data_IF_388689643800
#
_entry.id   IF_388689643800
#
_cell.length_a   1.000
_cell.length_b   1.000
_cell.length_c   1.000
_cell.angle_alpha   90.00
_cell.angle_beta   90.00
_cell.angle_gamma   90.00
#
_symmetry.space_group_name_H-M   'P 1'
#
loop_
_entity.id
_entity.type
_entity.pdbx_description
1 polymer ?
#
# COMPACT_ATOMS: atom_id res chain seq x y z
N UNK A 1 4.01 39.59 41.43
CA UNK A 1 4.59 38.36 41.17
C UNK A 1 4.14 37.20 41.74
N UNK A 2 3.85 36.04 40.34
CA UNK A 2 4.07 34.78 40.02
C UNK A 2 3.60 34.35 38.70
N UNK A 3 4.67 34.83 37.89
CA UNK A 3 3.80 34.24 36.41
C UNK A 3 4.28 32.77 36.08
N UNK A 4 2.79 31.74 36.30
CA UNK A 4 2.68 30.92 36.25
C UNK A 4 2.59 30.52 34.81
N UNK A 5 3.57 29.25 34.71
CA UNK A 5 3.93 28.59 33.54
C UNK A 5 2.44 27.65 32.47
N UNK A 6 1.74 28.16 32.38
CA UNK A 6 0.86 27.42 31.83
C UNK A 6 0.50 27.73 30.42
N UNK A 7 1.16 29.31 29.88
CA UNK A 7 1.47 29.32 28.42
C UNK A 7 2.57 28.81 28.00
N UNK A 8 3.38 28.09 28.66
CA UNK A 8 4.66 27.26 28.03
C UNK A 8 4.15 26.48 27.38
N UNK A 9 3.22 25.29 28.17
CA UNK A 9 2.69 24.30 28.07
C UNK A 9 1.53 24.13 26.74
N UNK A 10 1.04 24.87 26.25
CA UNK A 10 0.00 25.00 25.39
C UNK A 10 0.56 25.36 23.93
N UNK A 11 1.74 26.26 24.03
CA UNK A 11 2.53 26.23 22.80
C UNK A 11 3.95 25.55 22.65
N UNK A 12 4.11 24.23 23.52
CA UNK A 12 4.69 22.51 23.49
C UNK A 12 3.91 22.28 22.37
N UNK A 13 2.60 22.17 22.54
CA UNK A 13 1.29 21.13 22.20
C UNK A 13 0.93 21.08 20.89
N UNK A 14 1.13 22.60 20.27
CA UNK A 14 0.96 22.55 18.73
C UNK A 14 1.93 22.77 17.87
N UNK A 15 3.16 21.52 18.43
CA UNK A 15 4.23 21.68 17.38
C UNK A 15 4.05 19.82 16.80
N UNK A 16 3.01 19.38 17.10
CA UNK A 16 3.10 17.88 16.47
C UNK A 16 2.02 17.79 15.70
N UNK A 17 1.26 18.36 15.02
CA UNK A 17 0.37 18.51 14.20
C UNK A 17 1.00 19.24 12.47
N UNK A 18 1.55 18.67 12.08
CA UNK A 18 1.56 18.75 10.44
C UNK A 18 1.06 17.52 9.91
N UNK A 19 -0.15 17.37 10.29
CA UNK A 19 -0.93 16.55 9.41
C UNK A 19 -1.55 17.34 8.30
N UNK A 20 -1.05 16.65 6.98
CA UNK A 20 -1.57 17.46 5.59
C UNK A 20 -3.07 17.27 5.46
N UNK A 21 -3.56 18.92 5.45
CA UNK A 21 -4.25 19.57 5.61
C UNK A 21 -4.35 20.36 4.37
N UNK A 22 -4.29 19.67 3.42
CA UNK A 22 -4.10 20.56 1.71
C UNK A 22 -5.46 20.58 1.07
N UNK A 23 -6.23 21.90 1.17
CA UNK A 23 -7.41 22.47 1.07
C UNK A 23 -7.24 22.22 -0.47
N UNK A 24 -7.39 21.27 -1.00
CA UNK A 24 -7.61 21.54 -2.78
C UNK A 24 -8.91 22.40 -3.31
N UNK A 25 -8.43 23.67 -3.16
CA UNK A 25 -9.77 24.73 -4.17
C UNK A 25 -8.85 24.21 -5.75
N UNK A 26 -9.95 23.77 -6.46
CA UNK A 26 -10.05 24.23 -7.77
C UNK A 26 -9.03 24.03 -9.14
N UNK A 27 -9.47 23.45 -10.22
CA UNK A 27 -8.97 23.91 -11.66
C UNK A 27 -8.01 22.48 -11.92
N UNK A 28 -8.34 21.78 -13.07
CA UNK A 28 -8.04 21.03 -14.09
C UNK A 28 -6.23 20.35 -13.62
N UNK A 29 -5.80 20.18 -12.37
CA UNK A 29 -4.95 19.84 -11.97
C UNK A 29 -4.22 18.43 -12.24
N UNK A 30 -3.41 17.84 -13.22
CA UNK A 30 -2.62 16.42 -13.09
C UNK A 30 -2.36 16.74 -11.77
N UNK A 31 -2.96 15.89 -10.90
CA UNK A 31 -2.57 15.32 -9.58
C UNK A 31 -0.96 14.58 -9.76
N UNK A 32 0.50 15.48 -9.63
CA UNK A 32 1.60 15.47 -9.09
C UNK A 32 1.45 14.61 -7.96
N UNK A 33 2.86 14.05 -7.69
CA UNK A 33 3.42 13.04 -6.31
C UNK A 33 4.31 14.74 -5.71
N UNK A 34 4.60 14.31 -4.69
CA UNK A 34 4.73 14.83 -3.24
C UNK A 34 6.24 15.47 -3.49
N UNK A 35 6.23 16.14 -3.37
CA UNK A 35 7.96 16.87 -3.05
C UNK A 35 8.62 17.28 -1.62
N UNK A 36 9.80 16.95 -1.64
CA UNK A 36 10.42 16.52 0.00
C UNK A 36 10.93 18.36 -0.34
N UNK A 37 10.63 19.11 1.13
CA UNK A 37 10.84 20.11 1.06
C UNK A 37 12.29 21.09 0.94
N UNK A 38 13.28 19.84 1.54
CA UNK A 38 15.06 20.26 1.68
C UNK A 38 15.75 19.28 1.55
N UNK A 39 16.67 19.18 1.05
CA UNK A 39 17.52 17.74 1.21
C UNK A 39 17.30 17.00 2.21
N UNK A 40 17.36 15.75 2.54
CA UNK A 40 16.86 14.51 4.30
C UNK A 40 17.84 13.34 3.94
N UNK A 41 18.29 13.07 4.89
CA UNK A 41 18.37 11.53 4.92
C UNK A 41 17.39 10.85 4.37
N UNK A 42 17.91 9.61 3.17
CA UNK A 42 17.57 8.59 2.83
C UNK A 42 16.13 7.83 3.85
N UNK A 43 16.58 7.49 4.91
CA UNK A 43 16.05 6.59 5.98
C UNK A 43 14.99 7.32 6.42
N UNK A 44 15.29 8.76 6.38
CA UNK A 44 14.03 9.65 6.79
C UNK A 44 13.06 10.21 6.03
N UNK A 45 13.11 10.10 4.63
CA UNK A 45 12.32 9.76 3.61
C UNK A 45 11.98 8.77 3.09
N UNK A 46 12.38 7.21 3.43
CA UNK A 46 11.98 5.83 3.60
C UNK A 46 12.29 5.48 4.80
N UNK A 47 11.16 5.16 5.27
CA UNK A 47 11.54 4.80 6.61
C UNK A 47 11.63 3.30 6.91
N UNK A 48 11.34 2.53 5.59
CA UNK A 48 11.26 0.73 5.51
C UNK A 48 12.82 0.94 5.44
N UNK A 49 13.45 0.09 6.45
CA UNK A 49 14.94 0.00 5.59
C UNK A 49 15.06 -0.72 4.57
N UNK A 50 14.31 -1.24 4.18
CA UNK A 50 14.94 -2.43 2.88
C UNK A 50 14.56 -2.02 1.57
N UNK A 51 13.39 -0.84 1.60
CA UNK A 51 13.14 0.49 0.83
C UNK A 51 14.32 1.17 0.68
N UNK A 52 14.71 2.00 1.70
CA UNK A 52 15.60 2.85 1.83
C UNK A 52 17.02 2.17 1.77
N UNK A 53 17.21 0.98 1.43
CA UNK A 53 18.47 0.57 0.78
C UNK A 53 18.42 0.33 -0.86
N UNK A 54 17.06 -0.23 -0.88
CA UNK A 54 17.37 -0.37 -2.51
C UNK A 54 17.49 1.28 -2.61
N UNK A 55 16.60 2.27 -2.09
CA UNK A 55 16.94 3.51 -2.83
C UNK A 55 18.48 4.02 -2.58
N UNK A 56 19.08 3.67 -1.34
CA UNK A 56 20.55 3.88 -1.16
C UNK A 56 21.27 3.96 -2.59
N UNK A 57 21.26 1.96 -3.13
CA UNK A 57 21.89 1.25 -4.11
C UNK A 57 21.62 2.07 -5.24
N UNK A 58 20.21 2.53 -5.71
CA UNK A 58 19.71 2.86 -6.98
C UNK A 58 20.52 4.69 -7.21
N UNK A 59 20.31 5.45 -6.17
CA UNK A 59 21.21 6.56 -6.03
C UNK A 59 22.59 6.56 -6.01
N UNK A 60 23.03 5.74 -6.11
CA UNK A 60 24.41 5.18 -5.93
C UNK A 60 25.30 6.02 -4.44
N UNK A 61 24.34 5.78 -3.49
CA UNK A 61 24.81 6.29 -2.10
C UNK A 61 25.81 4.92 -1.49
N UNK A 62 26.23 5.93 -0.60
CA UNK A 62 27.40 5.35 0.64
C UNK A 62 26.40 4.19 1.65
N UNK A 63 25.68 5.10 2.06
CA UNK A 63 24.89 5.22 3.96
C UNK A 63 23.51 5.66 3.20
N UNK A 64 22.18 4.92 4.31
CA UNK A 64 21.47 5.16 4.53
C UNK A 64 21.06 6.69 4.91
N UNK A 65 22.05 7.15 5.58
CA UNK A 65 21.98 8.39 6.11
C UNK A 65 22.53 9.62 4.97
N UNK A 66 23.09 9.39 4.29
CA UNK A 66 23.22 9.89 3.00
C UNK A 66 22.10 11.03 2.53
N UNK A 67 22.47 12.46 2.67
CA UNK A 67 21.26 13.48 2.04
C UNK A 67 21.09 12.83 0.69
N UNK A 68 19.82 13.13 0.22
CA UNK A 68 19.27 13.87 -1.12
C UNK A 68 18.69 14.42 -1.12
N UNK A 69 18.10 15.01 -2.39
CA UNK A 69 16.96 16.17 -2.87
C UNK A 69 16.37 15.78 -3.86
N UNK A 70 15.09 16.16 -3.65
CA UNK A 70 14.40 16.36 -5.07
C UNK A 70 14.90 16.23 -6.35
N UNK A 71 15.98 17.18 -6.38
CA UNK A 71 15.75 16.83 -8.29
C UNK A 71 16.80 15.39 -8.03
N UNK A 72 17.42 14.49 -7.07
CA UNK A 72 18.44 13.38 -7.10
C UNK A 72 16.90 12.12 -7.18
N UNK A 73 15.88 12.43 -6.42
CA UNK A 73 14.61 11.65 -6.80
C UNK A 73 13.94 11.49 -7.86
N UNK A 74 14.03 12.80 -8.63
CA UNK A 74 13.39 13.15 -9.94
C UNK A 74 13.91 12.80 -11.11
N UNK A 75 15.71 12.26 -10.92
CA UNK A 75 16.12 11.75 -11.91
C UNK A 75 16.18 10.42 -11.82
N UNK A 76 15.11 10.05 -11.20
CA UNK A 76 15.16 7.97 -10.98
C UNK A 76 13.85 7.91 -12.14
N UNK A 77 13.98 7.38 -12.70
CA UNK A 77 13.52 6.79 -13.79
C UNK A 77 12.75 5.30 -13.16
N UNK A 78 13.46 4.71 -13.06
CA UNK A 78 13.39 3.51 -12.89
C UNK A 78 14.02 2.57 -11.42
N UNK A 79 13.18 1.70 -10.35
CA UNK A 79 13.63 1.30 -9.12
C UNK A 79 13.04 0.15 -8.76
N UNK A 80 13.66 -1.01 -8.90
CA UNK A 80 14.01 -2.34 -8.33
C UNK A 80 14.19 -2.91 -7.04
N UNK A 81 13.06 -2.91 -6.48
CA UNK A 81 12.96 -3.85 -5.17
C UNK A 81 12.42 -5.02 -4.84
N UNK A 82 12.25 -5.75 -5.86
CA UNK A 82 12.76 -7.22 -6.30
C UNK A 82 12.55 -7.85 -4.57
N UNK A 83 11.97 -8.95 -4.49
CA UNK A 83 12.76 -9.19 -3.37
C UNK A 83 13.52 -9.01 -2.23
N UNK A 84 13.23 -7.86 -1.70
CA UNK A 84 13.93 -7.27 -0.87
C UNK A 84 13.73 -6.91 0.56
N UNK A 85 12.40 -7.81 0.91
CA UNK A 85 11.98 -7.80 2.11
C UNK A 85 11.11 -6.50 2.43
N UNK A 86 10.57 -5.95 1.83
CA UNK A 86 10.16 -4.28 1.34
C UNK A 86 7.90 -4.38 2.03
N UNK A 87 8.08 -3.75 3.45
CA UNK A 87 7.03 -4.21 3.62
C UNK A 87 6.16 -2.61 3.98
N UNK A 88 6.91 -1.88 3.70
CA UNK A 88 6.05 -0.19 3.35
C UNK A 88 6.41 0.50 1.99
N UNK A 89 6.27 1.21 1.48
CA UNK A 89 6.22 2.18 0.47
C UNK A 89 6.40 3.77 0.64
N UNK A 90 6.53 3.62 1.91
CA UNK A 90 6.04 5.57 2.40
C UNK A 90 7.78 5.95 1.93
N UNK A 91 7.51 7.17 1.21
CA UNK A 91 8.26 7.81 0.77
C UNK A 91 8.73 8.03 -0.82
N UNK A 92 7.97 6.61 -1.32
CA UNK A 92 7.27 6.59 -2.95
C UNK A 92 7.07 7.43 -3.52
N UNK A 93 6.13 8.07 -3.05
CA UNK A 93 5.55 9.15 -3.18
C UNK A 93 6.07 10.25 -3.44
N UNK A 94 7.39 10.51 -3.62
CA UNK A 94 8.51 11.70 -3.64
C UNK A 94 8.93 11.19 -5.48
N UNK A 95 9.10 10.33 -5.71
CA UNK A 95 9.68 10.30 -6.89
C UNK A 95 8.74 10.30 -8.17
N UNK A 96 8.71 11.65 -8.80
CA UNK A 96 7.76 12.10 -9.81
C UNK A 96 7.99 11.88 -10.49
N UNK A 97 8.88 11.33 -11.49
CA UNK A 97 9.54 10.88 -12.33
C UNK A 97 9.51 9.22 -12.69
N UNK A 98 8.93 8.84 -11.82
CA UNK A 98 8.87 7.29 -11.50
C UNK A 98 8.62 6.58 -12.99
N UNK A 99 8.83 5.84 -13.79
CA UNK A 99 8.38 5.35 -15.14
C UNK A 99 8.08 3.67 -14.60
N UNK A 100 8.97 2.86 -13.89
CA UNK A 100 9.13 1.44 -14.21
C UNK A 100 9.29 1.30 -12.60
N UNK A 101 8.64 0.56 -12.04
CA UNK A 101 8.95 0.24 -10.76
C UNK A 101 8.26 -1.32 -10.47
N UNK A 102 9.39 -2.11 -10.29
CA UNK A 102 9.49 -3.61 -9.79
C UNK A 102 9.29 -3.48 -8.11
N UNK A 103 8.30 -4.43 -7.79
CA UNK A 103 8.43 -4.63 -6.43
C UNK A 103 8.00 -5.97 -5.97
N UNK A 104 7.86 -6.82 -6.57
CA UNK A 104 7.73 -8.44 -6.68
C UNK A 104 8.37 -9.17 -5.46
N UNK A 105 7.54 -10.13 -4.70
CA UNK A 105 7.90 -10.67 -3.56
C UNK A 105 8.80 -9.68 -2.72
N UNK A 106 7.72 -9.21 -1.82
CA UNK A 106 7.52 -8.34 -0.89
C UNK A 106 6.88 -8.43 -0.16
N UNK A 107 6.52 -7.61 0.82
CA UNK A 107 5.41 -8.27 2.19
C UNK A 107 4.29 -6.50 2.45
N UNK A 108 4.36 -6.32 0.77
CA UNK A 108 3.62 -4.86 0.96
C UNK A 108 2.28 -5.24 0.87
N UNK A 109 1.68 -4.36 1.69
CA UNK A 109 -0.30 -4.23 2.17
C UNK A 109 -0.64 -3.39 1.45
N UNK A 110 0.39 -1.42 1.72
CA UNK A 110 -0.57 -0.79 1.43
C UNK A 110 0.01 0.20 0.31
N UNK A 111 -0.50 0.10 -0.56
CA UNK A 111 0.03 1.02 -2.12
C UNK A 111 -0.62 2.18 -2.25
N UNK A 112 -0.92 2.72 -1.11
CA UNK A 112 -1.56 4.39 -1.14
C UNK A 112 -0.21 5.55 -1.66
N UNK A 113 0.94 5.20 -0.89
CA UNK A 113 1.99 6.10 -1.64
C UNK A 113 1.92 5.95 -3.05
N UNK A 114 1.75 5.02 -4.08
CA UNK A 114 1.94 5.03 -5.47
C UNK A 114 0.52 5.90 -5.98
N UNK A 115 -0.49 6.49 -5.32
CA UNK A 115 -1.71 7.39 -5.85
C UNK A 115 -1.60 7.99 -7.47
N UNK A 116 -0.51 9.40 -6.52
CA UNK A 116 0.28 9.78 -7.62
C UNK A 116 0.82 9.97 -8.58
N UNK A 117 1.82 8.49 -8.83
CA UNK A 117 2.66 8.32 -9.53
C UNK A 117 1.98 7.98 -11.12
N UNK A 118 1.51 8.72 -11.72
CA UNK A 118 0.58 9.00 -12.63
C UNK A 118 1.49 8.93 -13.89
N UNK A 119 2.99 8.51 -13.61
CA UNK A 119 4.09 8.59 -14.88
C UNK A 119 4.19 7.37 -15.39
N UNK A 120 4.18 6.36 -13.94
CA UNK A 120 4.42 4.88 -13.71
C UNK A 120 3.18 4.61 -15.29
N UNK A 121 4.49 3.43 -16.35
CA UNK A 121 4.21 2.73 -17.21
C UNK A 121 3.88 1.59 -17.32
N UNK A 122 5.26 0.95 -15.94
CA UNK A 122 5.53 -0.45 -15.76
C UNK A 122 5.09 -0.97 -14.20
N UNK A 123 4.51 -1.76 -13.41
CA UNK A 123 4.44 -1.67 -11.92
C UNK A 123 3.90 -3.21 -11.97
N UNK A 124 4.79 -3.91 -11.28
CA UNK A 124 5.16 -5.36 -10.83
C UNK A 124 5.02 -5.06 -9.20
N UNK A 125 3.67 -5.64 -8.95
CA UNK A 125 3.79 -5.93 -7.19
C UNK A 125 3.19 -7.57 -7.11
N UNK A 126 3.58 -8.26 -7.93
CA UNK A 126 3.24 -9.83 -7.48
C UNK A 126 3.94 -10.35 -6.40
N UNK A 127 3.26 -11.55 -6.21
CA UNK A 127 3.67 -11.85 -4.07
C UNK A 127 3.92 -10.70 -3.55
N UNK A 128 2.64 -10.31 -2.80
CA UNK A 128 2.84 -9.14 -1.89
C UNK A 128 1.27 -9.56 -1.19
N UNK A 129 1.23 -8.58 -0.33
CA UNK A 129 -0.25 -9.29 0.53
C UNK A 129 -1.04 -7.96 0.17
N UNK A 130 -1.51 -7.45 -0.82
CA UNK A 130 -2.34 -6.23 -1.55
C UNK A 130 -3.59 -6.57 -1.62
N UNK A 131 -4.38 -6.10 -0.30
CA UNK A 131 -5.67 -6.50 -0.53
C UNK A 131 -6.49 -5.37 -1.24
N UNK A 132 -6.04 -4.19 -1.15
CA UNK A 132 -6.46 -2.71 -1.88
C UNK A 132 -5.94 -2.62 -3.03
N UNK A 133 -6.89 -1.80 -4.19
CA UNK A 133 -6.04 -1.86 -5.87
C UNK A 133 -6.96 -0.53 -5.90
N UNK A 134 -7.30 0.40 -4.98
CA UNK A 134 -8.11 1.62 -5.29
C UNK A 134 -7.07 2.68 -5.61
N UNK A 135 -5.81 2.62 -4.72
CA UNK A 135 -4.77 3.47 -5.19
C UNK A 135 -3.83 3.86 -6.56
N UNK A 136 -4.41 2.75 -7.30
CA UNK A 136 -4.23 2.51 -8.81
C UNK A 136 -5.17 2.85 -9.44
N UNK A 137 -6.11 3.55 -9.23
CA UNK A 137 -7.45 3.43 -10.09
C UNK A 137 -6.92 4.80 -11.30
N UNK A 138 -5.85 5.61 -10.56
CA UNK A 138 -6.04 7.06 -10.98
C UNK A 138 -4.62 6.83 -12.43
N UNK A 139 -3.94 6.05 -12.13
CA UNK A 139 -2.94 5.00 -12.76
C UNK A 139 -2.81 5.24 -14.67
N UNK A 140 -3.06 5.90 -15.28
CA UNK A 140 -3.87 5.52 -16.45
C UNK A 140 -2.58 5.11 -18.01
N UNK A 141 -1.72 5.75 -17.45
CA UNK A 141 -0.32 5.29 -17.69
C UNK A 141 0.36 4.05 -18.08
N UNK A 142 -0.22 3.39 -17.16
CA UNK A 142 0.18 2.12 -17.33
C UNK A 142 0.25 1.63 -18.73
N UNK A 143 0.65 0.39 -18.94
CA UNK A 143 1.03 -0.62 -20.12
C UNK A 143 1.09 -1.74 -19.64
N UNK A 144 1.72 -1.65 -18.73
CA UNK A 144 1.87 -3.65 -18.00
C UNK A 144 1.73 -3.26 -16.54
N UNK A 145 0.77 -3.95 -15.95
CA UNK A 145 0.73 -4.03 -14.37
C UNK A 145 0.31 -5.60 -13.86
N UNK A 146 1.21 -6.22 -13.05
CA UNK A 146 1.12 -7.32 -12.48
C UNK A 146 1.08 -6.85 -11.47
N UNK A 147 -0.03 -8.36 -10.22
CA UNK A 147 -0.96 -8.09 -8.84
C UNK A 147 -1.05 -9.09 -8.78
N UNK A 148 -0.85 -10.13 -9.57
CA UNK A 148 -0.91 -12.03 -8.95
C UNK A 148 -0.06 -12.20 -7.66
N UNK A 149 -1.16 -13.34 -7.31
CA UNK A 149 -0.37 -14.14 -6.28
C UNK A 149 -0.24 -13.65 -4.85
N UNK A 150 -1.51 -12.45 -4.29
CA UNK A 150 -1.27 -12.09 -2.88
C UNK A 150 -1.75 -12.66 -2.28
N UNK A 151 -1.17 -12.92 -0.97
CA UNK A 151 -1.12 -13.69 0.05
C UNK A 151 -1.60 -12.82 1.84
N UNK A 152 -2.81 -12.42 0.84
CA UNK A 152 -3.15 -11.55 2.41
C UNK A 152 -3.50 -12.20 3.56
N UNK A 153 -3.08 -12.01 4.69
CA UNK A 153 -3.88 -12.29 6.27
C UNK A 153 -4.16 -11.39 7.02
N UNK A 154 -5.53 -11.63 7.19
CA UNK A 154 -6.12 -10.40 8.46
C UNK A 154 -6.01 -10.74 9.47
N UNK A 155 -6.34 -9.77 10.45
CA UNK A 155 -5.90 -9.75 11.73
C UNK A 155 -7.16 -10.74 12.25
N UNK A 156 -6.75 -11.92 13.31
CA UNK A 156 -7.26 -12.46 13.91
C UNK A 156 -8.90 -12.02 14.71
N UNK A 157 -10.01 -13.25 14.19
CA UNK A 157 -11.23 -13.15 15.16
C UNK A 157 -11.01 -13.85 15.62
N UNK A 158 -12.38 -14.52 16.90
CA UNK A 158 -12.46 -15.09 17.74
C UNK A 158 -13.38 -15.98 17.07
N UNK A 159 -13.25 -17.41 16.98
CA UNK A 159 -14.04 -18.26 16.79
C UNK A 159 -15.67 -18.20 17.13
N UNK A 160 -16.35 -18.39 16.48
CA UNK A 160 -17.53 -18.49 16.25
C UNK A 160 -18.07 -20.12 15.72
N UNK A 161 -19.57 -20.45 16.16
CA UNK A 161 -19.96 -21.84 15.39
C UNK A 161 -20.62 -21.09 14.18
N UNK A 162 -20.99 -19.86 13.91
CA UNK A 162 -21.51 -19.12 12.79
C UNK A 162 -20.74 -17.94 12.49
N UNK A 163 -19.58 -18.03 11.80
CA UNK A 163 -18.67 -16.89 11.43
C UNK A 163 -18.83 -16.40 10.82
N UNK A 164 -18.94 -14.82 10.71
CA UNK A 164 -19.65 -14.00 9.36
C UNK A 164 -18.19 -13.58 9.36
N UNK A 165 -18.04 -12.73 8.24
CA UNK A 165 -16.40 -12.08 7.76
C UNK A 165 -16.68 -11.53 6.52
N UNK A 166 -16.20 -10.00 6.43
CA UNK A 166 -16.84 -9.14 5.04
C UNK A 166 -15.49 -9.44 3.93
N UNK A 167 -15.91 -9.02 3.45
CA UNK A 167 -15.12 -9.80 2.11
C UNK A 167 -14.13 -8.00 1.78
N UNK A 168 -12.83 -7.96 2.58
CA UNK A 168 -11.85 -7.00 2.18
C UNK A 168 -11.21 -6.67 0.91
N UNK A 169 -11.22 -7.16 0.00
CA UNK A 169 -10.74 -7.44 -1.00
C UNK A 169 -11.09 -6.37 -2.18
N UNK A 170 -10.33 -5.10 -2.77
CA UNK A 170 -11.06 -4.44 -3.37
C UNK A 170 -10.10 -4.34 -4.68
N UNK A 171 -11.08 -4.42 -5.69
CA UNK A 171 -10.60 -4.08 -7.24
C UNK A 171 -10.58 -2.56 -7.30
N UNK A 172 -9.70 -1.67 -8.24
CA UNK A 172 -9.57 -0.56 -8.75
C UNK A 172 -10.47 0.20 -8.48
N UNK A 173 -11.87 -0.19 -9.14
CA UNK A 173 -13.23 1.13 -8.87
C UNK A 173 -13.77 0.94 -7.74
N UNK A 174 -13.12 0.24 -6.25
CA UNK A 174 -13.33 0.17 -5.29
C UNK A 174 -14.10 -0.86 -5.01
N UNK A 175 -15.12 -1.92 -5.83
CA UNK A 175 -15.97 -2.97 -5.90
C UNK A 175 -14.98 -3.99 -5.32
N UNK A 176 -16.24 -4.73 -4.49
CA UNK A 176 -15.07 -5.64 -4.06
C UNK A 176 -15.04 -7.27 -5.14
N UNK A 177 -13.85 -8.35 -4.80
CA UNK A 177 -13.72 -8.90 -5.40
C UNK A 177 -15.12 -10.51 -5.11
N UNK A 178 -15.06 -11.41 -5.67
CA UNK A 178 -15.49 -12.35 -5.49
C UNK A 178 -15.45 -13.39 -5.04
N UNK A 179 -15.27 -14.00 -3.70
CA UNK A 179 -14.22 -14.94 -3.00
C UNK A 179 -14.73 -16.28 -3.89
N UNK A 180 -14.04 -16.87 -4.32
CA UNK A 180 -13.67 -18.46 -4.93
C UNK A 180 -12.53 -19.06 -4.06
N UNK A 181 -13.12 -20.81 -4.03
CA UNK A 181 -12.53 -22.03 -3.15
C UNK A 181 -12.68 -21.79 -1.84
N UNK A 182 -13.87 -21.27 -2.05
CA UNK A 182 -14.07 -21.06 0.19
C UNK A 182 -13.90 -22.46 0.59
N UNK A 183 -13.05 -21.94 1.80
CA UNK A 183 -12.74 -23.29 2.81
C UNK A 183 -14.45 -23.95 3.80
N UNK A 184 -13.96 -24.93 3.95
CA UNK A 184 -14.69 -25.50 5.17
C UNK A 184 -16.08 -25.01 4.71
N UNK A 185 -16.53 -25.61 3.25
CA UNK A 185 -18.15 -25.44 3.25
C UNK A 185 -18.27 -23.65 3.17
N UNK A 186 -17.53 -23.15 3.42
CA UNK A 186 -17.99 -21.47 3.68
C UNK A 186 -18.83 -20.87 2.24
N UNK A 187 -19.84 -20.10 2.37
CA UNK A 187 -20.88 -19.72 1.43
C UNK A 187 -20.22 -17.77 1.25
N UNK A 188 -20.69 -16.80 0.03
CA UNK A 188 -20.55 -15.79 -0.03
C UNK A 188 -21.45 -15.30 -0.13
N UNK A 189 -22.17 -14.44 0.56
CA UNK A 189 -23.93 -14.05 0.37
C UNK A 189 -23.70 -12.33 0.77
N UNK A 190 -24.20 -11.60 -0.14
CA UNK A 190 -24.02 -10.31 0.21
C UNK A 190 -23.13 -9.57 1.00
N UNK A 191 -21.73 -9.51 -0.07
CA UNK A 191 -20.37 -9.22 0.35
C UNK A 191 -19.56 -9.89 1.70
N UNK A 192 -20.55 -10.86 2.73
CA UNK A 192 -20.03 -11.63 3.46
C UNK A 192 -19.55 -13.01 3.25
N UNK A 193 -19.15 -13.61 3.92
CA UNK A 193 -18.54 -14.93 4.08
C UNK A 193 -19.25 -15.51 4.79
N UNK A 194 -19.89 -16.27 4.95
CA UNK A 194 -20.51 -17.15 6.08
C UNK A 194 -20.07 -18.74 6.49
N UNK A 195 -19.36 -19.24 7.64
CA UNK A 195 -18.69 -20.27 7.97
C UNK A 195 -19.80 -21.15 9.30
N UNK A 196 -20.27 -21.76 8.71
CA UNK A 196 -21.00 -22.54 9.62
C UNK A 196 -19.93 -23.46 10.30
N UNK A 197 -19.24 -23.72 11.17
CA UNK A 197 -18.09 -24.48 11.55
C UNK A 197 -18.52 -25.42 12.87
N UNK A 198 -18.94 -26.73 13.00
CA UNK A 198 -19.44 -27.69 13.74
C UNK A 198 -18.14 -27.74 15.34
N UNK A 199 -16.80 -27.32 15.02
CA UNK A 199 -15.59 -27.33 15.85
C UNK A 199 -14.76 -26.54 15.32
N UNK A 200 -13.69 -26.15 16.76
CA UNK A 200 -13.01 -25.36 16.55
C UNK A 200 -11.89 -25.11 15.23
N UNK A 201 -11.86 -24.21 14.93
CA UNK A 201 -10.40 -24.12 13.55
C UNK A 201 -9.79 -23.25 13.99
N UNK A 202 -8.77 -23.72 13.45
CA UNK A 202 -7.31 -22.42 13.54
C UNK A 202 -7.19 -21.21 12.94
N UNK A 203 -7.75 -21.71 11.46
CA UNK A 203 -7.94 -20.55 10.55
C UNK A 203 -9.07 -20.94 9.64
N UNK A 204 -10.00 -20.26 8.59
CA UNK A 204 -10.22 -20.63 7.17
C UNK A 204 -9.77 -19.09 6.54
N UNK A 205 -10.37 -19.84 4.81
CA UNK A 205 -10.09 -18.88 3.77
C UNK A 205 -10.63 -18.80 2.48
N UNK A 206 -10.14 -18.09 1.80
CA UNK A 206 -10.67 -18.22 0.28
C UNK A 206 -9.85 -17.77 -0.62
N UNK A 207 -9.84 -18.19 -1.87
CA UNK A 207 -9.09 -17.06 -2.57
C UNK A 207 -9.77 -16.55 -3.69
N UNK A 208 -9.06 -15.42 -4.42
CA UNK A 208 -9.94 -14.73 -5.68
C UNK A 208 -9.08 -15.12 -7.02
N UNK A 209 -10.15 -14.20 -7.68
CA UNK A 209 -9.20 -14.14 -9.13
C UNK A 209 -10.08 -13.71 -9.93
N UNK A 210 -10.01 -12.39 -10.40
CA UNK A 210 -10.73 -11.67 -11.32
C UNK A 210 -10.06 -10.55 -12.58
N UNK A 211 -10.68 -10.40 -13.41
CA UNK A 211 -10.13 -9.64 -14.31
C UNK A 211 -10.75 -8.57 -13.81
N UNK A 212 -9.40 -7.01 -13.77
CA UNK A 212 -9.60 -6.13 -13.66
C UNK A 212 -8.94 -5.40 -14.78
N UNK A 213 -9.34 -3.40 -14.62
CA UNK A 213 -8.45 -3.20 -15.09
C UNK A 213 -7.92 -1.71 -14.90
N UNK A 214 -6.93 -1.26 -15.49
CA UNK A 214 -6.46 0.18 -14.92
C UNK A 214 -5.88 0.57 -15.62
N UNK A 215 -6.44 2.00 -16.60
CA UNK A 215 -6.38 2.25 -17.75
C UNK A 215 -6.76 1.82 -19.00
N UNK A 216 -5.72 1.56 -19.74
CA UNK A 216 -5.75 0.86 -20.73
C UNK A 216 -5.21 -0.96 -20.55
N UNK A 217 -4.70 -1.51 -19.28
CA UNK A 217 -4.13 -2.28 -18.95
C UNK A 217 -5.56 -3.21 -18.41
N UNK A 218 -5.25 -4.53 -19.19
CA UNK A 218 -6.44 -5.74 -18.32
C UNK A 218 -4.71 -6.72 -17.80
N UNK A 219 -5.61 -7.25 -16.41
CA UNK A 219 -4.34 -8.21 -16.17
C UNK A 219 -5.95 -8.83 -15.19
N UNK A 220 -5.71 -10.09 -14.38
CA UNK A 220 -6.02 -10.75 -13.48
C UNK A 220 -5.51 -10.45 -12.29
N UNK A 221 -6.44 -9.77 -10.67
CA UNK A 221 -6.49 -9.85 -9.48
C UNK A 221 -6.05 -11.00 -8.91
N UNK A 222 -4.97 -11.98 -8.51
CA UNK A 222 -5.37 -12.93 -8.11
C UNK A 222 -4.41 -13.17 -6.48
N UNK A 223 -5.29 -13.87 -5.54
CA UNK A 223 -4.29 -13.91 -4.15
C UNK A 223 -5.02 -15.22 -3.61
N UNK A 224 -4.71 -15.38 -2.36
CA UNK A 224 -5.22 -15.84 -0.94
C UNK A 224 -5.72 -15.04 0.34
N UNK A 225 -6.90 -14.93 0.74
CA UNK A 225 -6.63 -14.31 1.97
C UNK A 225 -6.99 -15.27 2.79
N UNK A 226 -6.30 -15.03 3.81
CA UNK A 226 -6.05 -16.44 5.35
C UNK A 226 -6.81 -15.51 6.65
N UNK A 227 -8.08 -15.69 7.72
CA UNK A 227 -8.44 -15.33 8.33
C UNK A 227 -8.33 -16.43 9.80
N UNK A 228 -7.17 -15.88 10.11
CA UNK A 228 -6.83 -16.64 11.69
C UNK A 228 -7.90 -16.75 12.44
N UNK A 229 -7.75 -17.55 13.67
CA UNK A 229 -9.39 -18.04 14.66
C UNK A 229 -8.70 -17.76 15.58
N UNK A 230 -8.84 -16.79 16.86
CA UNK A 230 -8.61 -17.38 18.28
C UNK A 230 -9.77 -17.99 19.10
N UNK A 231 -9.51 -18.85 20.06
CA UNK A 231 -10.60 -19.06 21.24
C UNK A 231 -10.36 -17.96 21.77
#
# INVERSE_FOLDING_TARGET
>A
MRKSNWLKSVVVAMLVLIVGFCINIGSGTKVHAANILHPMPINQIFPDPDLAKVVKRTLGKQSVTDVVSQKELDSVQGLNGNESNIKSLEGLQHFNKLEVLFLASNQIKDITPLKNLTNLKVLDLKVNQISDLTPLYGLKNLTSLDVVYQKIVETPVTYEPDLVIPVTVKKPDGSLVTPKCITDNGAYIYDDIIWNLPAYKKEVSYKFGERIQVGKVSTTFTGMVKQPLTR
#
